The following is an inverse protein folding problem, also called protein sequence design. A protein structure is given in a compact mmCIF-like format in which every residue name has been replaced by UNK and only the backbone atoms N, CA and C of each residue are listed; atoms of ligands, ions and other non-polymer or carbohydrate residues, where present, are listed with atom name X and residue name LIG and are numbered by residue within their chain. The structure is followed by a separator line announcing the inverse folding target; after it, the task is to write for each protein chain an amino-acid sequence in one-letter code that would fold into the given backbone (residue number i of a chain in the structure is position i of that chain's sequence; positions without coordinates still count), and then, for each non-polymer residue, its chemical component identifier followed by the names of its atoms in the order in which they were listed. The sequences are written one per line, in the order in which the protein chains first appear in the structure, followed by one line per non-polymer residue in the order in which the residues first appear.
data_IF_630662902188
#
_entry.id   IF_630662902188
#
_cell.length_a   1.000
_cell.length_b   1.000
_cell.length_c   1.000
_cell.angle_alpha   90.00
_cell.angle_beta   90.00
_cell.angle_gamma   90.00
#
_symmetry.space_group_name_H-M   'P 1'
#
loop_
_entity.id
_entity.type
_entity.pdbx_description
1 polymer ?
#
# COMPACT_ATOMS: atom_id res chain seq x y z
N UNK A 1 -3.30 -18.37 -0.18
CA UNK A 1 -3.85 -17.91 -1.41
C UNK A 1 -3.03 -16.39 -1.65
N UNK A 2 -3.49 -16.44 -3.02
CA UNK A 2 -2.78 -15.27 -4.07
C UNK A 2 -3.61 -13.72 -3.87
N UNK A 3 -2.68 -12.58 -3.83
CA UNK A 3 -3.52 -11.75 -3.65
C UNK A 3 -2.92 -11.01 -4.46
N UNK A 4 -3.29 -9.43 -5.22
CA UNK A 4 -2.74 -8.75 -6.47
C UNK A 4 -3.28 -7.07 -5.59
N UNK A 5 -2.22 -6.53 -5.90
CA UNK A 5 -2.12 -4.78 -5.48
C UNK A 5 -1.17 -4.67 -5.48
N UNK A 6 -0.79 -3.61 -4.93
CA UNK A 6 0.68 -2.64 -5.18
C UNK A 6 1.46 -2.87 -3.53
N UNK A 7 2.71 -2.24 -3.77
CA UNK A 7 3.60 -1.88 -3.11
C UNK A 7 4.30 -0.95 -3.11
N UNK A 8 4.90 0.35 -1.63
CA UNK A 8 5.52 1.42 -1.86
C UNK A 8 6.14 0.90 -0.75
N UNK A 9 8.07 1.23 -1.36
CA UNK A 9 8.77 1.10 -0.41
C UNK A 9 9.34 2.83 -0.11
N UNK A 10 9.06 3.00 1.04
CA UNK A 10 9.09 4.48 1.59
C UNK A 10 10.78 4.17 2.15
N UNK A 11 11.94 3.51 1.97
CA UNK A 11 13.03 3.19 2.31
C UNK A 11 13.78 3.13 0.98
N UNK A 12 13.07 3.34 -0.07
CA UNK A 12 13.81 3.12 -1.52
C UNK A 12 13.61 4.42 -2.47
N UNK A 13 14.65 5.08 -2.91
CA UNK A 13 14.77 6.12 -3.89
C UNK A 13 14.11 5.69 -4.85
N UNK A 14 14.52 4.36 -5.50
CA UNK A 14 13.96 3.81 -6.76
C UNK A 14 12.19 4.32 -7.12
N UNK A 15 11.33 4.56 -5.34
CA UNK A 15 10.30 4.60 -5.63
C UNK A 15 10.36 5.90 -5.78
N UNK A 16 10.73 7.00 -6.08
CA UNK A 16 10.70 8.26 -6.87
C UNK A 16 11.05 8.29 -8.43
N UNK A 17 11.30 6.73 -8.83
CA UNK A 17 11.87 6.82 -10.08
C UNK A 17 10.26 6.49 -10.76
N UNK A 18 8.90 6.18 -9.81
CA UNK A 18 7.71 5.65 -10.26
C UNK A 18 6.89 6.97 -9.91
N UNK A 19 7.23 7.60 -9.32
CA UNK A 19 6.40 8.97 -8.82
C UNK A 19 7.18 10.39 -8.65
N UNK A 20 8.09 10.55 -9.97
CA UNK A 20 8.93 11.47 -9.83
C UNK A 20 8.82 13.00 -9.19
N UNK A 21 7.35 13.34 -9.57
CA UNK A 21 7.23 14.75 -9.31
C UNK A 21 6.56 14.97 -7.80
N UNK A 22 6.02 14.01 -7.20
CA UNK A 22 5.79 13.94 -5.37
C UNK A 22 7.32 13.68 -4.85
N UNK A 23 8.84 13.94 -5.57
CA UNK A 23 10.11 13.61 -5.33
C UNK A 23 11.11 14.66 -5.65
N UNK A 24 10.62 15.90 -6.28
CA UNK A 24 11.21 16.74 -6.61
C UNK A 24 11.96 17.83 -5.93
N UNK A 25 11.21 18.24 -4.42
CA UNK A 25 11.84 18.53 -3.63
C UNK A 25 12.62 17.68 -2.18
N UNK A 26 12.57 16.47 -2.67
CA UNK A 26 13.28 15.74 -1.64
C UNK A 26 14.64 15.95 -2.01
N UNK A 27 15.20 16.23 -1.06
CA UNK A 27 17.28 16.49 -0.80
C UNK A 27 17.64 15.42 -0.33
N UNK A 28 18.30 14.80 -1.08
CA UNK A 28 19.26 12.98 -1.38
C UNK A 28 20.35 13.18 -0.44
N UNK A 29 20.32 14.32 0.49
CA UNK A 29 21.32 14.04 1.91
C UNK A 29 20.14 13.40 2.81
N UNK A 30 18.91 13.37 2.49
CA UNK A 30 18.09 11.87 3.62
C UNK A 30 18.35 10.39 3.36
N UNK A 31 18.47 9.52 4.07
CA UNK A 31 18.78 7.98 3.30
C UNK A 31 17.26 7.81 3.01
N UNK A 32 16.17 8.04 3.54
CA UNK A 32 14.89 7.58 3.65
C UNK A 32 13.58 8.44 2.95
N UNK A 33 12.75 8.50 2.21
CA UNK A 33 11.27 8.72 1.42
C UNK A 33 10.39 8.81 2.47
N UNK A 34 10.63 8.63 3.82
CA UNK A 34 9.79 8.55 5.17
C UNK A 34 9.64 10.01 5.76
N UNK A 35 10.59 11.01 5.23
CA UNK A 35 10.52 12.42 5.58
C UNK A 35 9.50 13.00 4.39
N UNK A 36 9.25 12.43 2.82
CA UNK A 36 8.55 12.48 2.15
C UNK A 36 7.11 12.84 2.57
N UNK A 37 6.74 13.78 2.18
CA UNK A 37 5.26 14.77 3.36
C UNK A 37 4.34 14.31 1.32
N UNK A 38 5.12 15.06 0.73
CA UNK A 38 4.15 14.97 -0.36
C UNK A 38 3.79 13.42 -0.81
N UNK A 39 4.65 12.45 -0.88
CA UNK A 39 4.76 11.26 -0.93
C UNK A 39 3.84 10.29 -0.27
N UNK A 40 3.67 10.58 1.55
CA UNK A 40 2.89 10.36 2.15
C UNK A 40 1.21 10.71 2.05
N UNK A 41 1.41 11.96 1.45
CA UNK A 41 0.19 12.77 1.60
C UNK A 41 -0.42 11.68 0.32
N UNK A 42 0.45 11.72 -0.70
CA UNK A 42 -0.08 10.70 -1.85
C UNK A 42 -0.67 8.92 -1.58
N UNK A 43 -0.10 8.67 -0.66
CA UNK A 43 -0.35 7.45 -0.29
C UNK A 43 -1.85 7.34 0.55
N UNK A 44 -2.06 8.00 1.45
CA UNK A 44 -3.02 8.45 2.58
C UNK A 44 -4.21 8.61 1.78
N UNK A 45 -4.47 9.55 0.96
CA UNK A 45 -5.13 10.19 0.42
C UNK A 45 -5.65 8.90 -1.15
N UNK A 46 -5.18 8.67 -1.29
CA UNK A 46 -5.47 7.27 -2.49
C UNK A 46 -5.79 6.23 -1.59
N UNK A 47 -5.06 5.38 -0.61
CA UNK A 47 -5.34 4.19 0.51
C UNK A 47 -6.80 4.67 0.98
N UNK A 48 -7.26 6.26 1.43
CA UNK A 48 -8.58 6.25 1.54
C UNK A 48 -9.43 6.33 0.66
N UNK A 49 -9.23 6.66 -0.35
CA UNK A 49 -10.07 6.62 -1.01
C UNK A 49 -10.60 4.78 -1.77
N UNK A 50 -9.64 4.21 -1.68
CA UNK A 50 -9.30 3.06 -1.78
C UNK A 50 -10.36 2.23 -0.84
N UNK A 51 -10.33 2.71 1.04
CA UNK A 51 -11.03 2.09 1.60
C UNK A 51 -12.45 2.66 1.85
N UNK A 52 -12.91 3.97 1.78
CA UNK A 52 -14.35 4.46 0.90
C UNK A 52 -14.75 3.77 0.32
N UNK A 53 -14.58 3.05 -0.76
CA UNK A 53 -14.84 2.02 -1.86
C UNK A 53 -15.28 0.45 -1.40
N UNK A 54 -14.31 -0.15 -0.78
CA UNK A 54 -14.19 -1.52 -0.39
C UNK A 54 -13.37 -1.83 0.61
N UNK A 55 -14.16 -2.62 1.60
CA UNK A 55 -13.47 -3.23 2.40
C UNK A 55 -12.57 -4.35 2.09
N UNK A 56 -12.82 -4.75 0.87
CA UNK A 56 -12.19 -6.28 0.73
C UNK A 56 -10.74 -6.12 0.15
N UNK A 57 -9.77 -5.43 1.37
CA UNK A 57 -8.45 -4.97 0.98
C UNK A 57 -7.98 -5.22 2.39
N UNK A 58 -6.28 -5.53 2.25
CA UNK A 58 -5.60 -6.00 3.07
C UNK A 58 -4.30 -4.79 2.98
N UNK A 59 -4.91 -4.00 3.99
CA UNK A 59 -3.54 -2.69 4.27
C UNK A 59 -2.57 -3.23 5.10
N UNK A 60 -1.34 -2.84 5.41
CA UNK A 60 -0.17 -3.37 6.32
C UNK A 60 0.57 -3.06 5.78
N UNK A 61 2.15 -3.53 6.49
CA UNK A 61 3.55 -3.48 5.95
C UNK A 61 3.86 -4.48 6.32
N UNK A 62 5.14 -5.33 4.99
CA UNK A 62 5.40 -5.96 4.60
C UNK A 62 7.31 -5.72 4.61
N UNK A 63 7.87 -6.22 6.39
CA UNK A 63 9.08 -5.34 6.49
C UNK A 63 8.79 -3.77 6.64
N UNK A 64 9.77 -3.16 5.99
CA UNK A 64 9.52 -2.08 5.45
C UNK A 64 8.68 -1.12 4.78
N UNK A 65 7.91 -1.97 4.10
CA UNK A 65 7.78 -1.84 2.81
C UNK A 65 5.92 -1.53 2.93
N UNK A 66 5.10 -0.37 3.03
CA UNK A 66 3.48 -0.59 3.10
C UNK A 66 2.76 -1.15 1.51
N UNK A 67 1.90 -2.00 2.23
CA UNK A 67 0.90 -2.92 1.04
C UNK A 67 -0.53 -2.18 1.06
N UNK A 68 -0.40 -2.63 -0.30
CA UNK A 68 -2.06 -2.61 -0.40
C UNK A 68 -3.02 -3.77 -1.13
N UNK A 69 -3.28 -4.47 -0.48
CA UNK A 69 -3.33 -5.69 -1.77
C UNK A 69 -5.15 -6.70 -1.68
N UNK A 70 -5.54 -7.29 -2.72
CA UNK A 70 -6.70 -7.34 -2.70
C UNK A 70 -6.85 -8.94 -3.41
N UNK A 71 -8.03 -9.56 -2.46
CA UNK A 71 -8.07 -11.22 -3.50
C UNK A 71 -9.30 -10.93 -4.63
N UNK A 72 -10.36 -9.88 -4.41
CA UNK A 72 -11.68 -9.26 -5.00
C UNK A 72 -11.18 -8.63 -6.12
N UNK A 73 -11.77 -8.89 -7.49
CA UNK A 73 -11.70 -8.25 -8.54
C UNK A 73 -11.90 -6.97 -8.64
N UNK A 74 -12.87 -6.42 -8.29
CA UNK A 74 -13.55 -5.20 -8.09
C UNK A 74 -12.70 -4.49 -7.19
N UNK A 75 -12.41 -4.49 -6.12
CA UNK A 75 -11.09 -3.73 -5.01
C UNK A 75 -10.33 -3.79 -5.91
N UNK A 76 -9.35 -4.90 -6.77
CA UNK A 76 -8.30 -4.99 -7.68
C UNK A 76 -8.09 -3.78 -8.37
N UNK A 77 -9.77 -3.41 -9.15
CA UNK A 77 -9.62 -2.59 -10.18
C UNK A 77 -10.04 -0.90 -9.45
N UNK A 78 -10.10 -1.21 -8.27
CA UNK A 78 -10.03 -0.21 -7.62
C UNK A 78 -9.17 0.92 -7.21
N UNK A 79 -8.26 -0.22 -6.87
CA UNK A 79 -6.88 -0.23 -6.42
C UNK A 79 -5.92 0.79 -7.87
N UNK A 80 -6.23 -0.01 -8.81
CA UNK A 80 -5.36 0.36 -9.82
C UNK A 80 -5.70 1.54 -10.61
N UNK A 81 -6.56 1.84 -10.29
CA UNK A 81 -7.66 3.01 -10.56
C UNK A 81 -7.14 4.68 -9.84
N UNK A 82 -6.93 4.20 -8.12
CA UNK A 82 -6.09 5.20 -7.71
C UNK A 82 -4.28 5.16 -7.76
N UNK A 83 -4.12 4.49 -8.03
CA UNK A 83 -2.74 4.24 -8.33
C UNK A 83 -1.97 3.75 -8.93
N UNK A 84 -2.23 4.72 -10.59
CA UNK A 84 -1.95 4.31 -12.00
C UNK A 84 -0.36 4.07 -12.24
N UNK A 85 -0.08 4.75 -11.76
CA UNK A 85 1.39 4.82 -11.85
C UNK A 85 2.56 3.63 -11.42
N UNK A 86 1.79 2.97 -10.22
CA UNK A 86 2.27 2.18 -9.76
C UNK A 86 2.15 0.59 -9.85
N UNK A 87 2.66 -0.27 -10.56
CA UNK A 87 2.60 -1.47 -11.08
C UNK A 87 1.96 -2.52 -10.37
N UNK A 88 1.00 -3.21 -10.57
CA UNK A 88 0.00 -4.44 -9.74
C UNK A 88 1.12 -5.66 -9.72
N UNK A 89 1.45 -6.19 -8.38
CA UNK A 89 2.23 -7.60 -8.17
C UNK A 89 1.05 -8.29 -7.53
N UNK A 90 1.74 -9.88 -7.11
CA UNK A 90 1.41 -11.04 -6.27
C UNK A 90 2.03 -10.73 -5.28
N UNK A 91 0.90 -11.64 -4.69
CA UNK A 91 2.23 -12.25 -3.02
C UNK A 91 1.20 -13.15 -2.44
N UNK A 92 1.60 -14.10 -1.92
CA UNK A 92 1.06 -15.17 -0.96
C UNK A 92 0.49 -14.27 0.55
N UNK A 93 -0.44 -14.45 0.94
CA UNK A 93 -0.71 -13.83 1.83
C UNK A 93 -0.25 -14.37 3.05
N UNK A 94 -0.01 -15.50 3.10
CA UNK A 94 0.90 -15.87 4.41
C UNK A 94 2.01 -15.09 4.47
N UNK A 95 2.98 -13.87 3.12
CA UNK A 95 3.62 -13.19 3.35
C UNK A 95 3.51 -12.41 4.10
N UNK A 96 2.36 -11.57 4.06
CA UNK A 96 1.56 -10.71 5.00
C UNK A 96 2.31 -10.95 6.23
N UNK A 97 3.05 -10.04 7.05
CA UNK A 97 3.06 -10.19 7.93
C UNK A 97 1.80 -9.50 8.86
N UNK A 98 0.87 -10.22 9.53
CA UNK A 98 -0.17 -10.20 10.39
C UNK A 98 -0.07 -9.15 11.09
N UNK A 99 0.52 -7.90 11.45
CA UNK A 99 0.40 -7.29 12.34
C UNK A 99 -0.97 -6.68 12.67
N UNK A 100 -1.30 -7.57 13.85
CA UNK A 100 -2.42 -7.40 14.67
C UNK A 100 -3.02 -6.07 14.45
N UNK A 101 -2.28 -5.02 14.50
CA UNK A 101 -2.87 -3.41 14.96
C UNK A 101 -2.80 -2.70 13.28
N UNK A 102 -2.28 -3.20 12.72
CA UNK A 102 -1.88 -2.97 11.33
C UNK A 102 -3.18 -3.22 9.73
N UNK A 103 -3.60 -4.71 10.21
CA UNK A 103 -4.28 -4.90 9.16
C UNK A 103 -5.62 -4.44 9.47
N UNK A 104 -6.17 -3.77 8.51
CA UNK A 104 -7.90 -3.35 8.30
C UNK A 104 -8.67 -4.92 7.76
N UNK A 105 -8.41 -5.11 7.46
CA UNK A 105 -9.11 -6.72 7.17
C UNK A 105 -8.88 -8.11 7.03
N UNK A 106 -8.93 -9.08 7.41
CA UNK A 106 -8.49 -10.37 7.49
C UNK A 106 -9.30 -11.77 6.67
N UNK A 107 -8.62 -11.98 5.14
CA UNK A 107 -9.31 -12.75 4.21
C UNK A 107 -9.26 -14.36 5.12
N UNK A 108 -8.42 -14.55 6.24
CA UNK A 108 -9.07 -15.42 6.84
C UNK A 108 -9.77 -15.55 7.94
N UNK A 109 -10.19 -14.12 8.58
CA UNK A 109 -10.94 -13.93 9.74
C UNK A 109 -12.04 -13.14 9.53
N UNK A 110 -13.23 -13.87 8.69
CA UNK A 110 -14.51 -12.99 8.71
C UNK A 110 -15.08 -12.19 10.03
N UNK A 111 -14.65 -12.61 11.06
CA UNK A 111 -14.85 -11.59 12.25
C UNK A 111 -13.69 -10.55 13.18
N UNK A 112 -12.34 -10.71 12.01
CA UNK A 112 -11.69 -9.66 12.51
C UNK A 112 -12.11 -8.23 12.57
N UNK A 113 -11.64 -8.14 14.30
CA UNK A 113 -12.37 -6.41 14.57
C UNK A 113 -10.78 -6.34 15.24
N UNK A 114 -10.41 -4.72 14.79
CA UNK A 114 -9.53 -4.30 15.33
C UNK A 114 -9.58 -3.87 16.53
N UNK A 115 -8.69 -4.36 17.18
CA UNK A 115 -8.41 -4.14 19.20
C UNK A 115 -8.11 -2.95 19.30
#
# INVERSE_FOLDING_TARGET
MELQGITIDFNDKRTCGLLPELCLDWDERYDELDDNQELIDYWESNLKKVTDKTKKIVSGNIEAKSILYSADEEAIQIIRDNFPEIKIGTILYSEVNHCDHCLDYDYLNKDFKRR
#
